data_IF_535681719398
#
_entry.id   IF_535681719398
#
_cell.length_a   1.000
_cell.length_b   1.000
_cell.length_c   1.000
_cell.angle_alpha   90.00
_cell.angle_beta   90.00
_cell.angle_gamma   90.00
#
_symmetry.space_group_name_H-M   'P 1'
#
loop_
_entity.id
_entity.type
_entity.pdbx_description
1 polymer ?
#
# COMPACT_ATOMS: atom_id res chain seq x y z
N UNK A 1 4.63 -28.19 14.62
CA UNK A 1 3.99 -26.66 13.48
C UNK A 1 4.18 -25.44 13.89
N UNK A 2 3.84 -24.95 15.40
CA UNK A 2 4.10 -23.39 15.87
C UNK A 2 5.53 -23.40 15.87
N UNK A 3 6.09 -24.77 16.68
CA UNK A 3 8.05 -24.85 16.85
C UNK A 3 8.51 -24.49 15.85
N UNK A 4 8.34 -24.95 15.17
CA UNK A 4 8.85 -25.24 13.73
C UNK A 4 9.12 -24.01 12.80
N UNK A 5 8.03 -22.92 12.93
CA UNK A 5 7.86 -21.28 12.66
C UNK A 5 8.73 -20.54 13.25
N UNK A 6 8.83 -20.68 14.85
CA UNK A 6 9.48 -19.43 15.55
C UNK A 6 11.35 -19.93 14.94
N UNK A 7 11.09 -21.47 14.68
CA UNK A 7 12.56 -21.65 14.07
C UNK A 7 13.42 -21.61 12.96
N UNK A 8 12.46 -21.28 11.74
CA UNK A 8 12.30 -21.05 10.04
C UNK A 8 12.48 -19.34 10.66
N UNK A 9 11.87 -18.72 11.08
CA UNK A 9 12.25 -16.93 11.57
C UNK A 9 13.85 -16.75 12.26
N UNK A 10 14.06 -17.74 13.25
CA UNK A 10 15.78 -17.45 13.82
C UNK A 10 16.40 -18.14 12.44
N UNK A 11 16.05 -19.48 11.68
CA UNK A 11 17.24 -19.74 11.15
C UNK A 11 17.10 -19.25 9.75
N UNK A 12 16.40 -18.30 9.35
CA UNK A 12 16.25 -17.27 8.31
C UNK A 12 17.52 -16.16 8.49
N UNK A 13 16.93 -15.58 9.92
CA UNK A 13 18.13 -14.75 10.51
C UNK A 13 19.53 -14.87 10.60
N UNK A 14 19.45 -16.24 10.44
CA UNK A 14 21.10 -17.02 10.71
C UNK A 14 21.60 -17.40 9.40
N UNK A 15 21.00 -16.61 8.30
CA UNK A 15 21.70 -17.39 7.26
C UNK A 15 21.27 -16.14 6.10
N UNK A 16 22.28 -15.21 5.69
CA UNK A 16 22.98 -15.29 4.25
C UNK A 16 23.51 -13.47 4.25
N UNK A 17 24.09 -13.29 3.13
CA UNK A 17 25.55 -12.16 2.92
C UNK A 17 25.25 -12.33 1.69
N UNK A 18 25.00 -11.55 0.53
CA UNK A 18 24.82 -9.83 0.26
C UNK A 18 24.16 -9.97 -1.03
N UNK A 19 23.38 -8.77 -1.11
CA UNK A 19 23.74 -7.48 -2.22
C UNK A 19 23.67 -5.72 -1.57
N UNK A 20 24.05 -4.89 -1.79
CA UNK A 20 24.23 -3.76 -1.29
C UNK A 20 22.85 -3.64 -1.22
N UNK A 21 22.23 -3.63 -1.73
CA UNK A 21 21.17 -3.47 -2.14
C UNK A 21 20.45 -4.06 -0.77
N UNK A 22 20.26 -5.54 -0.56
CA UNK A 22 19.99 -6.29 0.45
C UNK A 22 19.69 -6.09 1.99
N UNK A 23 21.45 -5.28 2.14
CA UNK A 23 21.69 -4.93 3.89
C UNK A 23 21.14 -3.96 3.95
N UNK A 24 20.36 -2.74 3.29
CA UNK A 24 20.04 -1.93 3.46
C UNK A 24 18.09 -2.08 3.87
N UNK A 25 17.65 -3.23 3.04
CA UNK A 25 16.74 -3.69 3.52
C UNK A 25 16.32 -4.29 4.68
N UNK A 26 17.62 -5.18 4.84
CA UNK A 26 17.47 -6.06 6.05
C UNK A 26 17.47 -5.02 7.42
N UNK A 27 18.76 -4.31 7.25
CA UNK A 27 18.71 -3.32 8.37
C UNK A 27 17.16 -2.11 8.64
N UNK A 28 17.01 -1.64 7.62
CA UNK A 28 15.62 -1.14 7.41
C UNK A 28 14.40 -2.11 8.37
N UNK A 29 14.28 -3.34 8.28
CA UNK A 29 13.21 -4.09 8.48
C UNK A 29 13.59 -4.11 9.99
N UNK A 30 14.81 -4.61 10.40
CA UNK A 30 14.94 -4.78 11.37
C UNK A 30 15.08 -3.50 12.66
N UNK A 31 15.23 -2.27 12.06
CA UNK A 31 14.98 -1.03 12.76
C UNK A 31 13.65 -0.51 12.73
N UNK A 32 12.65 -0.75 12.04
CA UNK A 32 11.44 -1.15 11.73
C UNK A 32 10.82 -1.83 12.95
N UNK A 33 11.13 -3.08 12.84
CA UNK A 33 10.17 -3.99 13.92
C UNK A 33 10.86 -3.64 15.38
N UNK A 34 12.19 -3.24 15.93
CA UNK A 34 12.26 -3.23 16.90
C UNK A 34 11.62 -1.84 17.26
N UNK A 35 11.04 -0.80 16.55
CA UNK A 35 10.15 0.71 16.69
C UNK A 35 8.73 0.04 16.85
N UNK A 36 8.38 -1.03 16.34
CA UNK A 36 6.79 -1.29 16.43
C UNK A 36 6.35 -1.43 18.37
N UNK A 37 5.52 -0.73 18.53
CA UNK A 37 4.54 -0.63 19.53
C UNK A 37 3.51 -2.26 19.16
N UNK A 38 4.15 -2.84 20.45
CA UNK A 38 3.54 -4.48 20.46
C UNK A 38 1.86 -4.41 21.00
N UNK A 39 0.87 -4.28 19.92
CA UNK A 39 -0.27 -4.82 20.72
C UNK A 39 -0.94 -5.86 19.62
N UNK A 40 0.66 -6.63 19.14
CA UNK A 40 0.55 -7.79 18.67
C UNK A 40 -0.92 -7.80 17.69
N UNK A 41 -1.24 -6.81 17.21
CA UNK A 41 -2.11 -6.81 15.91
C UNK A 41 -1.55 -7.52 14.53
N UNK A 42 -0.24 -6.96 14.31
CA UNK A 42 0.50 -7.22 13.13
C UNK A 42 0.61 -9.16 13.28
N UNK A 43 0.86 -9.72 14.72
CA UNK A 43 1.11 -10.88 14.73
C UNK A 43 -0.34 -11.51 14.60
N UNK A 44 -1.07 -10.73 14.74
CA UNK A 44 -2.97 -11.74 14.32
C UNK A 44 -2.91 -11.94 12.80
N UNK A 45 -2.56 -10.91 12.25
CA UNK A 45 -2.60 -10.45 10.91
C UNK A 45 -1.95 -11.66 10.24
N UNK A 46 -0.32 -11.44 10.89
CA UNK A 46 0.21 -12.96 10.30
C UNK A 46 -0.41 -14.30 10.27
N UNK A 47 -0.88 -14.45 11.47
CA UNK A 47 -1.65 -15.93 11.78
C UNK A 47 -2.59 -16.10 10.85
N UNK A 48 -3.74 -15.05 10.97
CA UNK A 48 -5.11 -15.18 10.06
C UNK A 48 -4.74 -15.42 8.31
N UNK A 49 -3.89 -14.32 8.00
CA UNK A 49 -3.53 -14.48 6.73
C UNK A 49 -2.84 -16.04 6.16
N UNK A 50 -1.92 -16.56 7.10
CA UNK A 50 -1.48 -17.61 6.82
C UNK A 50 -2.93 -18.67 6.77
N UNK A 51 -3.34 -18.49 8.13
CA UNK A 51 -4.87 -19.61 7.81
C UNK A 51 -5.22 -19.69 6.11
N UNK A 52 -5.61 -18.40 6.38
CA UNK A 52 -6.65 -17.96 5.15
C UNK A 52 -5.55 -18.84 3.50
N UNK A 53 -4.01 -18.75 4.19
CA UNK A 53 -3.59 -19.21 2.37
C UNK A 53 -4.00 -20.83 2.73
N UNK A 54 -3.69 -21.72 4.18
CA UNK A 54 -3.82 -22.88 4.15
C UNK A 54 -4.81 -23.42 3.17
N UNK A 55 -6.17 -22.79 3.66
CA UNK A 55 -7.35 -23.00 3.67
C UNK A 55 -7.78 -23.10 2.04
N UNK A 56 -6.66 -21.41 1.41
CA UNK A 56 -7.30 -21.56 0.14
C UNK A 56 -6.41 -23.10 -0.77
N UNK A 57 -5.20 -23.43 0.08
CA UNK A 57 -4.26 -24.08 -0.86
C UNK A 57 -5.28 -25.84 -0.58
N UNK A 58 -5.97 -25.78 -0.23
CA UNK A 58 -7.15 -27.42 0.07
C UNK A 58 -7.97 -27.10 -0.64
N UNK A 59 -7.77 -26.29 -2.10
CA UNK A 59 -8.94 -26.13 -3.14
C UNK A 59 -8.96 -27.74 -3.80
N UNK A 60 -10.36 -27.84 -4.35
CA UNK A 60 -10.44 -29.35 -4.87
C UNK A 60 -9.86 -28.90 -6.47
N UNK A 61 -9.66 -27.64 -6.88
CA UNK A 61 -9.59 -27.36 -8.12
C UNK A 61 -8.43 -26.57 -8.58
N UNK A 62 -7.19 -26.62 -9.50
CA UNK A 62 -6.37 -25.84 -9.49
C UNK A 62 -6.98 -23.98 -9.21
N UNK A 63 -5.89 -23.58 -9.40
CA UNK A 63 -6.14 -21.73 -9.53
C UNK A 63 -6.61 -21.34 -10.77
N UNK A 64 -7.48 -20.77 -11.35
CA UNK A 64 -7.89 -20.85 -12.63
C UNK A 64 -6.91 -19.71 -12.86
N UNK A 65 -5.99 -19.69 -14.01
CA UNK A 65 -4.96 -19.03 -14.99
C UNK A 65 -5.66 -17.75 -15.51
N UNK A 66 -7.09 -18.58 -16.34
CA UNK A 66 -7.51 -17.63 -16.69
C UNK A 66 -8.92 -16.69 -16.25
N UNK A 67 -9.26 -16.51 -15.08
CA UNK A 67 -9.77 -15.92 -14.19
C UNK A 67 -8.96 -14.79 -12.59
N UNK A 68 -8.62 -13.96 -13.72
CA UNK A 68 -8.00 -12.77 -12.64
C UNK A 68 -8.58 -12.32 -11.97
N UNK A 69 -10.16 -12.29 -11.76
CA UNK A 69 -10.53 -11.45 -10.65
C UNK A 69 -10.94 -12.84 -9.46
N UNK A 70 -11.04 -14.47 -9.86
CA UNK A 70 -10.91 -15.01 -8.75
C UNK A 70 -9.43 -14.94 -7.88
N UNK A 71 -8.44 -15.02 -8.63
CA UNK A 71 -7.12 -14.84 -8.25
C UNK A 71 -6.88 -13.96 -7.64
N UNK A 72 -7.62 -12.85 -7.70
CA UNK A 72 -7.08 -11.58 -6.99
C UNK A 72 -7.83 -11.28 -5.96
N UNK A 73 -9.24 -12.24 -5.71
CA UNK A 73 -9.90 -11.67 -4.83
C UNK A 73 -9.12 -12.75 -3.70
N UNK A 74 -8.98 -14.05 -4.04
CA UNK A 74 -8.73 -15.26 -3.42
C UNK A 74 -7.62 -15.19 -2.51
N UNK A 75 -6.14 -14.36 -3.42
CA UNK A 75 -5.08 -13.92 -3.11
C UNK A 75 -4.97 -12.57 -2.42
N UNK A 76 -4.88 -11.91 -3.02
CA UNK A 76 -5.01 -10.20 -2.97
C UNK A 76 -5.85 -9.48 -2.18
N UNK A 77 -6.82 -9.34 -2.53
CA UNK A 77 -8.22 -9.06 -2.03
C UNK A 77 -7.89 -9.36 0.08
N UNK A 78 -8.42 -10.64 0.08
CA UNK A 78 -8.13 -11.08 2.00
C UNK A 78 -7.02 -11.15 2.11
N UNK A 79 -5.50 -10.51 2.09
CA UNK A 79 -4.44 -10.22 2.73
C UNK A 79 -4.69 -9.24 3.53
N UNK A 80 -5.21 -8.21 2.15
CA UNK A 80 -4.86 -6.45 2.91
C UNK A 80 -6.97 -6.57 3.55
N UNK A 81 -7.58 -6.99 3.38
CA UNK A 81 -9.08 -7.22 4.29
C UNK A 81 -8.64 -7.68 5.38
N UNK A 82 -7.76 -8.55 5.42
CA UNK A 82 -7.39 -9.27 6.95
C UNK A 82 -6.70 -7.95 7.58
N UNK A 83 -5.33 -7.53 7.22
CA UNK A 83 -4.73 -6.25 7.29
C UNK A 83 -5.14 -5.31 7.81
N UNK A 84 -5.92 -4.56 7.00
CA UNK A 84 -6.99 -3.55 7.60
C UNK A 84 -7.93 -3.71 8.92
N UNK A 85 -8.54 -5.13 8.45
CA UNK A 85 -9.67 -5.12 9.54
C UNK A 85 -8.90 -5.61 10.79
N UNK A 86 -7.82 -6.52 11.22
CA UNK A 86 -7.07 -6.64 12.27
C UNK A 86 -6.35 -5.67 13.05
N UNK A 87 -5.44 -4.81 12.17
CA UNK A 87 -5.01 -3.94 12.55
C UNK A 87 -5.33 -2.42 12.63
N UNK A 88 -6.83 -2.10 12.06
CA UNK A 88 -8.01 -1.08 12.56
C UNK A 88 -6.99 0.13 11.31
N UNK A 89 -5.50 0.22 10.33
CA UNK A 89 -5.04 0.92 10.17
C UNK A 89 -6.20 1.69 9.00
N UNK A 90 -6.35 0.64 8.00
CA UNK A 90 -7.35 0.85 7.06
C UNK A 90 -8.75 0.03 6.70
N UNK A 91 -9.63 0.83 6.02
CA UNK A 91 -10.49 0.03 5.85
C UNK A 91 -10.57 -0.11 4.12
N UNK A 92 -10.80 -1.22 3.66
CA UNK A 92 -11.07 -1.66 2.24
C UNK A 92 -12.20 -1.65 1.03
N UNK A 93 -11.99 -0.80 0.05
CA UNK A 93 -13.73 -1.15 -1.08
C UNK A 93 -12.77 -1.66 -2.08
N UNK A 94 -13.48 -2.65 -2.26
CA UNK A 94 -13.20 -3.19 -3.51
C UNK A 94 -14.29 -3.43 -4.96
N UNK A 95 -13.17 -3.68 -5.95
CA UNK A 95 -13.92 -3.82 -7.30
C UNK A 95 -14.86 -2.52 -7.93
N UNK A 96 -14.02 -2.30 -8.96
CA UNK A 96 -14.48 -1.00 -9.69
C UNK A 96 -15.01 0.51 -9.16
N UNK A 97 -14.02 0.57 -8.19
CA UNK A 97 -14.07 1.70 -7.23
C UNK A 97 -13.48 3.11 -7.78
N UNK A 98 -14.48 4.31 -7.60
CA UNK A 98 -13.61 5.41 -8.35
C UNK A 98 -13.12 5.92 -6.39
N UNK A 99 -11.79 6.59 -6.67
CA UNK A 99 -11.36 8.00 -5.79
C UNK A 99 -12.32 8.97 -5.69
N UNK A 100 -13.37 8.90 -5.40
CA UNK A 100 -13.95 10.04 -5.67
C UNK A 100 -13.87 11.36 -4.62
N UNK A 101 -13.28 10.81 -3.47
CA UNK A 101 -12.53 11.95 -2.82
C UNK A 101 -11.73 12.64 -3.40
N UNK A 102 -10.73 11.94 -3.82
CA UNK A 102 -9.40 12.45 -4.17
C UNK A 102 -9.80 13.42 -5.68
N UNK A 103 -11.14 12.73 -6.45
CA UNK A 103 -11.45 13.22 -7.89
C UNK A 103 -12.40 14.62 -7.44
N UNK A 104 -12.91 14.57 -6.45
CA UNK A 104 -13.57 15.90 -5.22
C UNK A 104 -12.82 17.31 -5.14
N UNK A 105 -11.39 16.52 -4.48
CA UNK A 105 -10.71 17.80 -4.14
C UNK A 105 -9.51 18.30 -5.01
N UNK A 106 -9.60 17.72 -6.37
CA UNK A 106 -8.55 18.01 -7.60
C UNK A 106 -9.60 18.76 -8.13
N UNK A 107 -10.49 18.45 -8.34
CA UNK A 107 -11.43 18.96 -8.76
C UNK A 107 -12.12 20.71 -8.24
N UNK A 108 -12.34 20.58 -7.55
CA UNK A 108 -12.50 21.77 -6.56
C UNK A 108 -11.60 23.00 -6.46
N UNK A 109 -10.25 22.55 -6.97
CA UNK A 109 -8.96 22.99 -6.65
C UNK A 109 -8.35 23.71 -7.92
N UNK A 110 -8.36 22.66 -9.10
CA UNK A 110 -8.13 22.56 -10.52
C UNK A 110 -8.71 22.95 -11.39
N UNK A 111 -10.39 23.73 -11.30
CA UNK A 111 -11.97 23.77 -11.45
C UNK A 111 -11.58 22.94 -13.20
N UNK A 112 -10.98 22.27 -13.44
CA UNK A 112 -10.67 21.27 -14.59
C UNK A 112 -11.64 19.61 -14.04
N UNK A 113 -12.42 19.05 -14.77
CA UNK A 113 -12.58 17.90 -14.94
C UNK A 113 -11.36 16.99 -15.66
N UNK A 114 -10.72 16.08 -14.51
CA UNK A 114 -9.93 15.32 -15.06
C UNK A 114 -10.75 13.97 -15.73
N UNK A 115 -10.23 14.26 -17.39
CA UNK A 115 -11.31 13.39 -18.50
C UNK A 115 -10.61 11.96 -17.47
N UNK A 116 -11.77 11.17 -17.32
CA UNK A 116 -11.48 9.31 -17.27
C UNK A 116 -11.45 9.30 -15.49
N UNK A 117 -12.89 9.03 -15.02
CA UNK A 117 -12.15 8.71 -13.20
C UNK A 117 -11.61 7.16 -13.38
N UNK A 118 -10.55 7.14 -13.30
CA UNK A 118 -10.26 5.45 -13.54
C UNK A 118 -10.79 4.57 -12.27
N UNK A 119 -11.09 3.14 -12.67
CA UNK A 119 -12.02 2.10 -11.20
C UNK A 119 -10.42 1.33 -10.98
N UNK A 120 -10.60 1.40 -10.18
CA UNK A 120 -9.19 0.71 -8.84
C UNK A 120 -10.06 -0.59 -8.50
N UNK A 121 -9.28 -1.60 -8.24
CA UNK A 121 -9.87 -2.78 -8.12
C UNK A 121 -9.80 -2.82 -6.10
N UNK A 122 -8.89 -2.12 -5.60
CA UNK A 122 -9.35 -1.63 -4.38
C UNK A 122 -8.77 -0.64 -4.15
N UNK A 123 -9.32 -0.11 -3.23
CA UNK A 123 -8.87 1.41 -2.36
C UNK A 123 -8.86 1.13 -0.83
N UNK A 124 -8.06 1.57 -0.24
CA UNK A 124 -7.65 1.43 1.53
C UNK A 124 -7.71 3.03 1.76
N UNK A 125 -8.76 3.14 2.45
CA UNK A 125 -8.91 4.64 3.31
C UNK A 125 -8.38 4.50 4.67
N UNK A 126 -8.18 5.82 5.66
CA UNK A 126 -7.89 5.87 6.73
C UNK A 126 -9.25 5.71 7.57
N UNK A 127 -9.26 6.25 8.85
CA UNK A 127 -10.00 6.90 9.77
C UNK A 127 -10.72 8.01 9.65
N UNK A 128 -10.41 8.89 8.25
CA UNK A 128 -10.59 10.26 7.91
C UNK A 128 -10.80 10.52 6.76
N UNK A 129 -10.91 9.58 5.66
CA UNK A 129 -11.41 8.95 4.58
C UNK A 129 -10.35 9.09 3.48
N UNK A 130 -9.02 9.82 4.11
CA UNK A 130 -7.73 9.59 3.25
C UNK A 130 -7.39 8.26 2.82
N UNK A 131 -7.32 8.60 0.82
CA UNK A 131 -6.54 7.44 0.42
C UNK A 131 -5.40 7.23 0.69
N UNK A 132 -5.20 6.06 1.15
CA UNK A 132 -3.41 5.75 1.99
C UNK A 132 -3.03 4.83 0.78
N UNK A 133 -3.75 3.94 0.00
CA UNK A 133 -3.38 2.89 -0.49
C UNK A 133 -4.70 2.62 -1.83
N UNK A 134 -4.39 2.82 -3.14
CA UNK A 134 -4.56 1.70 -4.29
C UNK A 134 -3.89 0.50 -4.64
N UNK A 135 -4.91 -0.25 -5.19
CA UNK A 135 -4.71 -1.58 -5.89
C UNK A 135 -4.97 -1.84 -7.21
N UNK A 136 -4.26 -2.30 -7.72
CA UNK A 136 -4.32 -3.15 -9.19
C UNK A 136 -4.26 -3.76 -9.71
N UNK A 137 -4.67 -5.06 -10.55
CA UNK A 137 -4.33 -6.42 -10.89
C UNK A 137 -4.29 -6.28 -12.23
N UNK A 138 -3.53 -7.26 -13.16
CA UNK A 138 -3.14 -7.09 -14.08
C UNK A 138 -3.23 -8.64 -15.04
N UNK A 139 -3.86 -9.66 -14.08
CA UNK A 139 -3.87 -11.31 -13.94
C UNK A 139 -2.65 -11.61 -14.15
N UNK A 140 -3.12 -13.37 -14.65
CA UNK A 140 -1.78 -14.21 -14.86
C UNK A 140 -1.26 -14.36 -16.23
N UNK A 141 -2.27 -13.99 -16.80
CA UNK A 141 -1.58 -14.20 -18.52
C UNK A 141 -0.81 -12.72 -19.37
N UNK A 142 0.35 -12.65 -19.25
CA UNK A 142 1.12 -11.84 -19.55
C UNK A 142 1.12 -12.18 -20.88
N UNK A 143 1.34 -13.36 -21.70
CA UNK A 143 1.98 -13.91 -23.00
C UNK A 143 0.60 -13.08 -23.98
N UNK A 144 -0.79 -13.14 -23.51
CA UNK A 144 -1.74 -12.25 -24.38
C UNK A 144 -1.94 -11.03 -24.09
N UNK A 145 -1.18 -9.89 -22.98
CA UNK A 145 -1.80 -9.20 -21.94
C UNK A 145 -0.76 -7.91 -21.77
N UNK A 146 0.25 -8.01 -22.46
CA UNK A 146 0.98 -6.85 -22.29
C UNK A 146 0.58 -5.43 -22.42
N UNK A 147 -0.01 -5.05 -23.11
CA UNK A 147 -0.51 -3.47 -23.23
C UNK A 147 -1.80 -3.54 -22.04
N UNK A 148 -2.59 -4.84 -21.89
CA UNK A 148 -3.39 -4.25 -20.33
C UNK A 148 -2.76 -4.07 -19.23
N UNK A 149 -1.40 -4.85 -19.37
CA UNK A 149 -0.41 -5.07 -17.90
C UNK A 149 -0.09 -3.20 -18.05
N UNK A 150 0.64 -2.63 -18.89
CA UNK A 150 1.04 -1.30 -19.20
C UNK A 150 -0.18 -0.31 -19.03
N UNK A 151 -1.28 -0.78 -19.49
CA UNK A 151 -2.60 0.24 -19.19
C UNK A 151 -2.35 0.52 -17.63
N UNK A 152 -2.70 -1.02 -17.07
CA UNK A 152 -2.94 -0.97 -15.90
C UNK A 152 -1.51 -0.50 -14.74
N UNK A 153 -0.75 -0.34 -15.18
CA UNK A 153 0.31 0.41 -14.43
C UNK A 153 0.41 1.93 -14.72
N UNK A 154 0.55 2.63 -15.54
CA UNK A 154 -0.03 3.39 -15.96
C UNK A 154 -1.07 4.26 -15.04
N UNK A 155 -2.31 3.39 -14.82
CA UNK A 155 -3.54 3.87 -13.68
C UNK A 155 -3.34 3.84 -12.72
N UNK A 156 -2.20 2.77 -12.17
CA UNK A 156 -1.84 2.31 -11.02
C UNK A 156 -1.33 3.96 -10.43
N UNK A 157 -0.29 4.26 -11.14
CA UNK A 157 0.83 5.24 -11.13
C UNK A 157 -0.04 6.83 -11.20
N UNK A 158 -1.09 6.74 -12.05
CA UNK A 158 -1.93 8.21 -11.83
C UNK A 158 -2.94 7.92 -10.73
N UNK A 159 -3.40 6.75 -10.72
CA UNK A 159 -4.32 6.48 -9.11
C UNK A 159 -3.24 6.80 -7.37
N UNK A 160 -2.20 6.40 -7.72
CA UNK A 160 -1.61 7.03 -6.20
C UNK A 160 -1.30 8.91 -6.89
N UNK A 161 -0.70 9.13 -7.56
CA UNK A 161 -0.71 9.84 -7.68
C UNK A 161 -1.78 11.40 -7.39
N UNK A 162 -3.11 11.03 -8.04
CA UNK A 162 -4.29 11.34 -7.51
C UNK A 162 -4.75 11.62 -6.19
N UNK A 163 -4.35 10.31 -5.76
CA UNK A 163 -4.48 10.08 -4.19
C UNK A 163 -3.88 11.18 -3.34
N UNK A 164 -2.05 11.06 -3.33
CA UNK A 164 -1.83 12.18 -2.92
C UNK A 164 -2.49 13.54 -3.26
N UNK A 165 -2.68 14.02 -4.58
CA UNK A 165 -3.33 15.54 -4.97
C UNK A 165 -4.07 15.49 -4.23
N UNK A 166 -5.10 14.36 -3.57
CA UNK A 166 -6.18 14.78 -3.26
C UNK A 166 -6.01 15.18 -1.66
N UNK A 167 -5.33 14.49 -1.09
CA UNK A 167 -4.78 14.62 0.48
C UNK A 167 -3.95 16.19 0.47
N UNK A 168 -3.58 16.59 -0.24
CA UNK A 168 -3.04 18.09 -0.54
C UNK A 168 -3.86 19.27 -0.78
N UNK A 169 -4.95 18.82 -1.76
CA UNK A 169 -5.96 19.97 -1.53
C UNK A 169 -7.01 19.76 -0.92
N UNK A 170 -6.86 18.29 0.31
CA UNK A 170 -7.95 18.87 1.90
C UNK A 170 -7.23 19.38 2.64
N UNK A 171 -5.88 19.30 2.51
CA UNK A 171 -5.31 20.37 3.70
C UNK A 171 -4.60 21.82 3.65
N UNK A 172 -5.02 22.53 2.72
CA UNK A 172 -4.35 23.80 1.75
C UNK A 172 -3.27 24.67 2.76
N UNK A 173 -3.92 24.73 4.48
CA UNK A 173 -2.96 25.28 5.13
C UNK A 173 -2.30 24.77 5.89
N UNK A 174 -2.12 23.25 6.37
CA UNK A 174 -1.19 22.66 6.44
C UNK A 174 0.33 23.13 5.83
N UNK A 175 1.40 22.81 6.57
CA UNK A 175 2.50 23.05 6.70
C UNK A 175 3.31 21.79 5.57
N UNK A 176 3.81 22.59 4.25
CA UNK A 176 4.70 22.03 3.09
C UNK A 176 5.49 20.40 4.62
N UNK A 177 6.34 21.24 5.46
CA UNK A 177 7.06 20.10 5.62
C UNK A 177 6.10 18.74 6.32
N UNK A 178 5.14 19.52 7.07
CA UNK A 178 4.24 17.67 7.96
C UNK A 178 4.16 17.44 6.16
N UNK A 179 3.14 18.36 4.80
CA UNK A 179 2.97 17.08 3.97
C UNK A 179 3.79 16.26 2.99
N UNK A 180 5.64 16.51 3.28
CA UNK A 180 6.31 15.95 2.89
C UNK A 180 6.80 14.38 3.75
N UNK A 181 5.72 14.13 4.95
CA UNK A 181 5.75 13.13 5.47
C UNK A 181 4.74 12.40 5.28
N UNK A 182 3.69 12.62 4.32
CA UNK A 182 2.62 11.90 3.77
C UNK A 182 2.89 10.90 2.73
N UNK A 183 2.58 9.92 2.62
CA UNK A 183 3.26 8.78 2.07
C UNK A 183 1.06 8.06 1.23
N UNK A 184 1.28 7.80 0.42
CA UNK A 184 0.44 7.03 -0.25
C UNK A 184 1.16 6.31 -1.39
N UNK A 185 0.32 5.20 -1.02
CA UNK A 185 0.43 3.71 -1.15
C UNK A 185 -0.37 3.73 -2.61
N UNK A 186 0.56 2.48 -3.30
CA UNK A 186 0.16 1.46 -4.75
C UNK A 186 0.47 0.23 -4.56
N UNK A 187 -0.31 -0.75 -5.14
CA UNK A 187 -0.04 -2.16 -5.14
C UNK A 187 -0.44 -2.49 -6.46
N UNK A 188 0.70 -3.03 -7.06
CA UNK A 188 0.57 -3.60 -8.68
C UNK A 188 0.72 -5.16 -8.36
N UNK A 189 -0.31 -5.93 -9.05
CA UNK A 189 -0.39 -7.07 -9.07
C UNK A 189 -0.02 -7.97 -10.73
N UNK A 190 1.36 -7.89 -11.35
CA UNK A 190 1.16 -8.46 -12.59
C UNK A 190 1.86 -9.76 -12.26
N UNK A 191 1.06 -10.89 -12.58
CA UNK A 191 1.04 -12.28 -12.70
C UNK A 191 0.83 -12.39 -11.09
N UNK A 192 2.01 -13.00 -10.79
CA UNK A 192 2.08 -13.34 -9.37
C UNK A 192 3.07 -12.41 -8.63
N UNK A 193 3.30 -11.33 -9.03
CA UNK A 193 4.43 -10.23 -8.31
C UNK A 193 3.31 -9.14 -7.77
N UNK A 194 3.67 -9.64 -6.95
CA UNK A 194 3.12 -7.76 -6.11
C UNK A 194 3.90 -6.89 -5.53
N UNK A 195 4.46 -6.16 -6.43
CA UNK A 195 4.79 -4.59 -6.28
C UNK A 195 4.15 -3.40 -5.21
N UNK A 196 4.84 -3.00 -4.46
CA UNK A 196 4.21 -1.88 -3.23
C UNK A 196 5.20 -0.53 -3.81
N UNK A 197 4.17 0.90 -4.30
CA UNK A 197 5.07 1.70 -4.49
C UNK A 197 4.42 2.97 -3.75
N UNK A 198 5.53 4.01 -3.20
CA UNK A 198 5.16 4.50 -2.13
C UNK A 198 5.60 6.07 -2.98
N UNK A 199 4.39 7.12 -3.08
CA UNK A 199 4.33 8.12 -3.50
C UNK A 199 4.31 9.06 -2.23
N UNK A 200 5.12 10.32 -2.51
CA UNK A 200 5.25 11.67 -1.42
C UNK A 200 5.57 12.50 -2.03
N UNK A 201 5.42 13.94 -1.15
CA UNK A 201 5.78 14.67 -1.51
C UNK A 201 7.59 14.83 -1.85
N UNK A 202 7.93 15.61 -2.91
CA UNK A 202 9.34 16.06 -2.69
C UNK A 202 10.18 17.74 -2.93
N UNK A 203 9.01 18.35 -2.99
CA UNK A 203 8.95 20.14 -2.82
C UNK A 203 7.81 20.11 -3.49
N UNK A 204 8.00 21.80 -3.28
CA UNK A 204 6.63 22.82 -3.73
C UNK A 204 6.13 22.35 -4.82
N UNK A 205 7.07 21.52 -6.07
CA UNK A 205 6.10 22.05 -7.14
C UNK A 205 6.56 19.99 -7.71
N UNK A 206 6.77 19.00 -7.01
CA UNK A 206 6.87 17.85 -7.89
C UNK A 206 6.95 16.87 -6.19
N UNK A 207 6.35 15.57 -7.09
CA UNK A 207 6.19 14.29 -6.07
C UNK A 207 7.37 13.23 -6.45
N UNK A 208 7.34 12.52 -6.09
CA UNK A 208 8.48 10.66 -6.19
C UNK A 208 7.85 9.81 -5.96
N UNK A 209 7.44 8.87 -6.91
CA UNK A 209 7.18 7.32 -6.60
C UNK A 209 8.45 6.47 -6.36
N UNK A 210 8.25 5.59 -5.52
CA UNK A 210 9.50 4.58 -5.19
C UNK A 210 8.97 3.43 -4.65
N UNK A 211 9.56 2.83 -5.51
CA UNK A 211 9.10 1.42 -5.53
C UNK A 211 9.74 0.51 -4.06
N UNK A 212 9.15 0.55 -3.19
CA UNK A 212 9.47 0.19 -1.57
C UNK A 212 9.69 -1.63 -1.32
N UNK A 213 9.69 -2.50 -2.74
CA UNK A 213 9.56 -3.81 -2.81
C UNK A 213 8.89 -4.80 -3.22
N UNK A 214 9.11 -6.00 -3.85
CA UNK A 214 8.39 -6.79 -4.62
C UNK A 214 8.38 -8.29 -3.57
N UNK A 215 6.97 -8.69 -3.93
CA UNK A 215 7.16 -10.04 -3.86
C UNK A 215 6.24 -11.20 -4.60
N UNK A 216 6.59 -12.21 -4.07
CA UNK A 216 5.94 -13.13 -5.03
C UNK A 216 4.64 -14.24 -4.29
N UNK A 217 3.32 -14.06 -4.65
CA UNK A 217 2.29 -14.43 -4.61
C UNK A 217 2.58 -15.93 -4.48
N UNK A 218 2.43 -16.72 -3.42
CA UNK A 218 2.10 -18.37 -3.34
C UNK A 218 1.00 -18.81 -4.20
N UNK A 219 0.85 -19.63 -5.84
CA UNK A 219 0.08 -20.43 -5.79
C UNK A 219 -0.30 -21.98 -5.81
N UNK A 220 0.72 -22.11 -4.61
CA UNK A 220 0.75 -23.79 -4.63
C UNK A 220 1.46 -23.51 -3.16
N UNK A 221 1.06 -25.06 -2.08
CA UNK A 221 1.64 -24.67 -0.74
C UNK A 221 2.80 -24.96 -0.46
N UNK A 222 3.72 -25.44 -2.31
CA UNK A 222 5.33 -25.50 -1.90
C UNK A 222 5.68 -24.35 -2.03
N UNK A 223 5.03 -23.45 -2.42
CA UNK A 223 5.81 -21.94 -2.44
C UNK A 223 5.83 -21.03 -1.44
N UNK A 224 4.77 -21.84 -0.51
CA UNK A 224 4.49 -20.86 1.13
C UNK A 224 5.26 -20.17 1.56
N UNK A 225 6.88 -20.68 1.16
CA UNK A 225 8.10 -19.62 1.33
C UNK A 225 7.85 -17.65 0.52
N UNK A 226 7.56 -17.81 -0.34
CA UNK A 226 7.53 -16.60 -0.71
C UNK A 226 6.49 -15.75 -0.26
N UNK A 227 5.71 -16.07 0.86
CA UNK A 227 4.92 -15.30 1.69
C UNK A 227 5.71 -14.45 2.75
N UNK A 228 6.91 -14.73 2.67
CA UNK A 228 7.79 -14.05 3.75
C UNK A 228 7.99 -12.67 2.81
N UNK A 229 8.85 -12.59 1.71
CA UNK A 229 8.77 -11.11 0.97
C UNK A 229 7.44 -10.44 0.57
N UNK A 230 6.28 -11.39 0.89
CA UNK A 230 5.08 -10.13 0.40
C UNK A 230 4.66 -10.11 2.52
N UNK A 231 4.86 -10.56 3.59
CA UNK A 231 5.04 -9.93 4.67
C UNK A 231 5.78 -8.91 5.31
N UNK A 232 6.83 -9.18 4.45
CA UNK A 232 8.14 -7.85 4.68
C UNK A 232 7.30 -6.67 4.16
N UNK A 233 6.57 -6.36 2.75
CA UNK A 233 5.72 -5.43 2.25
C UNK A 233 5.09 -4.90 2.98
N UNK A 234 3.64 -5.95 3.97
CA UNK A 234 2.87 -5.29 5.12
C UNK A 234 3.52 -5.02 6.51
N UNK A 235 4.90 -5.28 6.72
CA UNK A 235 5.75 -4.86 7.94
C UNK A 235 5.77 -3.74 7.81
N UNK A 236 6.43 -3.53 6.08
CA UNK A 236 6.70 -1.76 5.78
C UNK A 236 5.61 -1.03 6.04
N UNK A 237 4.62 -1.84 5.30
CA UNK A 237 2.85 -0.44 5.16
C UNK A 237 2.55 -0.88 6.72
N UNK A 238 2.92 -1.38 8.05
CA UNK A 238 2.15 -1.18 9.13
C UNK A 238 3.02 -0.20 9.66
N UNK A 239 4.34 -0.41 9.81
CA UNK A 239 4.97 0.79 10.44
C UNK A 239 4.80 2.30 9.85
N UNK A 240 4.72 2.21 8.50
CA UNK A 240 4.67 3.98 8.57
C UNK A 240 2.66 4.42 8.15
N UNK A 241 2.17 3.22 8.39
CA UNK A 241 0.74 3.94 8.73
C UNK A 241 0.26 4.17 9.78
N UNK A 242 1.35 3.58 11.18
CA UNK A 242 1.53 3.88 12.32
C UNK A 242 1.98 5.28 12.36
N UNK A 243 2.70 5.58 11.88
CA UNK A 243 3.54 7.25 11.98
C UNK A 243 2.68 7.95 10.79
N UNK A 244 1.64 7.78 9.91
CA UNK A 244 0.93 8.31 9.06
C UNK A 244 -0.25 8.79 10.12
N UNK A 245 -0.75 8.14 11.36
CA UNK A 245 -1.68 8.02 12.36
C UNK A 245 -1.26 10.04 12.94
N UNK A 246 -0.20 10.03 13.17
CA UNK A 246 0.72 11.37 13.80
C UNK A 246 0.30 12.21 12.63
N UNK A 247 0.78 11.58 11.79
CA UNK A 247 1.29 13.20 10.53
C UNK A 247 -0.15 13.67 10.30
N UNK A 248 -1.27 12.67 9.66
CA UNK A 248 -1.93 13.31 9.84
C UNK A 248 -3.49 13.94 10.96
N UNK A 249 -3.00 13.58 11.96
CA UNK A 249 -3.50 14.52 13.19
C UNK A 249 -2.52 15.96 13.12
N UNK A 250 -1.74 15.48 12.82
CA UNK A 250 -0.32 17.14 12.69
C UNK A 250 -1.28 18.04 11.49
N UNK A 251 -1.62 17.32 10.49
CA UNK A 251 -2.10 17.93 9.31
C UNK A 251 -3.20 18.70 9.23
N UNK A 252 -4.44 18.27 10.69
CA UNK A 252 -5.43 18.21 10.43
C UNK A 252 -5.35 19.30 11.63
N UNK A 253 -4.22 19.54 12.97
CA UNK A 253 -4.57 20.48 13.86
C UNK A 253 -3.67 22.00 13.09
N UNK A 254 -3.05 21.86 12.22
CA UNK A 254 -2.09 22.54 11.16
C UNK A 254 -3.54 23.22 10.40
N UNK A 255 -4.52 22.49 9.68
CA UNK A 255 -5.62 23.02 8.45
C UNK A 255 -6.65 23.98 9.31
N UNK A 256 -7.20 23.42 10.95
CA UNK A 256 -7.65 24.20 11.41
C UNK A 256 -6.85 25.07 12.16
N UNK A 257 -5.84 25.59 11.91
CA UNK A 257 -5.11 26.63 12.96
C UNK A 257 -4.88 26.45 14.35
N UNK A 258 -5.09 25.30 14.74
CA UNK A 258 -4.47 24.72 16.12
C UNK A 258 -3.23 24.67 16.58
N UNK A 259 -2.45 24.65 15.34
CA UNK A 259 -1.19 24.77 14.64
C UNK A 259 -0.77 25.84 14.27
N UNK A 260 0.20 27.20 14.48
CA UNK A 260 0.32 28.20 13.90
C UNK A 260 1.54 27.65 12.38
N UNK A 261 1.01 28.00 11.33
CA UNK A 261 1.91 27.56 9.96
C UNK A 261 1.88 28.89 9.21
N UNK A 262 3.32 29.19 9.33
CA UNK A 262 4.09 30.75 7.91
C UNK A 262 2.96 30.67 6.81
N UNK A 263 2.40 31.48 6.54
CA UNK A 263 1.70 31.38 4.92
C UNK A 263 2.28 30.89 4.13
N UNK A 264 4.06 31.49 3.89
CA UNK A 264 5.23 31.14 2.48
C UNK A 264 5.26 29.53 2.97
N UNK A 265 4.66 28.58 4.25
CA UNK A 265 5.28 27.15 4.41
C UNK A 265 3.59 26.74 3.59
N UNK A 266 2.64 27.15 3.63
CA UNK A 266 1.46 26.24 3.93
C UNK A 266 1.20 26.12 2.51
N UNK A 267 0.48 24.62 2.13
CA UNK A 267 0.75 24.15 1.08
C UNK A 267 -0.03 25.01 -0.26
N UNK A 268 -1.02 25.90 0.08
CA UNK A 268 -1.55 26.90 -1.00
C UNK A 268 -0.40 27.53 -1.95
N UNK A 269 -0.49 26.75 -3.00
CA UNK A 269 -0.03 27.02 -4.21
C UNK A 269 0.11 25.17 -4.52
N UNK A 270 -1.32 25.03 -4.95
CA UNK A 270 -1.94 24.13 -6.05
C UNK A 270 -1.28 23.98 -7.70
N UNK A 271 -0.34 24.64 -7.84
CA UNK A 271 -0.01 24.56 -9.40
C UNK A 271 1.24 23.13 -8.97
N UNK A 272 0.80 22.14 -9.35
CA UNK A 272 1.58 20.74 -9.96
C UNK A 272 1.00 20.67 -11.39
#
# INVERSE_FOLDING_TARGET
MVSDFTRLFHAANSSRVYSANGKYLIKRLLDSIAGMTYDGSFNRFLKFSLIDFAVNMKRITPVPIMDERTTFVETVSQMFKCFGNITGLLSFKWREKKDKQSAAAIFFVQQHKSSSSTLLDGIGVDGSNNTNIVIESSGLNLSTNFDHALEDSIKNIKSGTDALKGIMCKYPNASRKTMERVHVYSVHVIQTCMTLIRYSQKNSKSWKAVECGSGMLPMVFKERKQLIQVYDLFALLFVDLQEQQIVFQTLEDEQLGLVKVDEEDMICSCSI
#
